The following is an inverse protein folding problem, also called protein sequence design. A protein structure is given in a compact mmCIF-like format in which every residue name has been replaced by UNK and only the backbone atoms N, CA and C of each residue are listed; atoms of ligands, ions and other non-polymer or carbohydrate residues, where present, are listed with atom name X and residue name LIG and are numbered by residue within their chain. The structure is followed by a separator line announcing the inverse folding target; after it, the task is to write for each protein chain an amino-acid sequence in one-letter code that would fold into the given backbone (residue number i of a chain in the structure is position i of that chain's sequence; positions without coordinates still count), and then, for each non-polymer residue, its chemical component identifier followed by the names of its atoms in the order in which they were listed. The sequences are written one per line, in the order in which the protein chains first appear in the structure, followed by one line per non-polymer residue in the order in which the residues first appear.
data_IF_420272370158
#
_entry.id   IF_420272370158
#
_cell.length_a   1.000
_cell.length_b   1.000
_cell.length_c   1.000
_cell.angle_alpha   90.00
_cell.angle_beta   90.00
_cell.angle_gamma   90.00
#
_symmetry.space_group_name_H-M   'P 1'
#
loop_
_entity.id
_entity.type
_entity.pdbx_description
1 polymer ?
#
# COMPACT_ATOMS: atom_id res chain seq x y z
N UNK A 1 10.21 -24.84 -12.78
CA UNK A 1 9.22 -24.24 -12.63
C UNK A 1 8.63 -24.02 -11.09
N UNK A 2 8.16 -25.32 -10.47
CA UNK A 2 7.56 -24.88 -9.10
C UNK A 2 8.52 -24.23 -8.14
N UNK A 3 10.11 -23.90 -8.31
CA UNK A 3 10.50 -23.35 -7.15
C UNK A 3 10.64 -21.92 -7.31
N UNK A 4 10.42 -21.21 -8.78
CA UNK A 4 10.15 -20.18 -9.30
C UNK A 4 9.15 -19.14 -8.68
N UNK A 5 7.96 -20.24 -8.20
CA UNK A 5 6.69 -19.64 -8.29
C UNK A 5 6.51 -20.08 -6.28
N UNK A 6 7.48 -20.83 -6.14
CA UNK A 6 6.73 -21.48 -4.71
C UNK A 6 6.64 -19.90 -3.32
N UNK A 7 7.07 -18.87 -3.72
CA UNK A 7 7.02 -17.59 -2.90
C UNK A 7 5.21 -17.57 -2.61
N UNK A 8 5.06 -17.70 -4.15
CA UNK A 8 3.43 -17.13 -4.46
C UNK A 8 2.79 -18.49 -4.17
N UNK A 9 3.16 -19.24 -4.41
CA UNK A 9 2.70 -20.79 -3.64
C UNK A 9 1.98 -20.77 -2.12
N UNK A 10 3.50 -19.86 -1.63
CA UNK A 10 3.30 -20.03 -0.08
C UNK A 10 2.68 -18.99 0.52
N UNK A 11 1.97 -17.89 -0.14
CA UNK A 11 1.62 -16.71 0.35
C UNK A 11 0.37 -16.81 0.11
N UNK A 12 -0.11 -17.66 -1.26
CA UNK A 12 -2.00 -18.02 -1.18
C UNK A 12 -2.53 -18.89 -0.29
N UNK A 13 -1.12 -19.83 -0.18
CA UNK A 13 -1.71 -21.30 1.29
C UNK A 13 -1.68 -20.70 2.13
N UNK A 14 -1.09 -19.40 2.72
CA UNK A 14 -0.87 -18.90 4.28
C UNK A 14 -2.30 -18.35 4.11
N UNK A 15 -2.48 -17.37 3.14
CA UNK A 15 -3.71 -16.25 3.13
C UNK A 15 -5.31 -17.02 3.21
N UNK A 16 -5.20 -18.21 2.27
CA UNK A 16 -6.46 -19.62 2.00
C UNK A 16 -6.58 -19.90 3.66
N UNK A 17 -5.52 -20.58 4.03
CA UNK A 17 -5.67 -21.25 5.44
C UNK A 17 -5.95 -20.01 6.42
N UNK A 18 -5.51 -19.34 6.58
CA UNK A 18 -5.96 -17.96 7.64
C UNK A 18 -6.82 -17.59 7.38
N UNK A 19 -7.75 -17.52 6.10
CA UNK A 19 -8.97 -16.91 5.84
C UNK A 19 -10.02 -18.01 6.52
N UNK A 20 -9.60 -19.11 6.37
CA UNK A 20 -10.33 -20.27 6.64
C UNK A 20 -10.65 -20.64 7.66
N UNK A 21 -9.55 -20.56 8.52
CA UNK A 21 -9.19 -20.53 10.12
C UNK A 21 -10.24 -19.16 10.69
N UNK A 22 -10.43 -18.23 10.26
CA UNK A 22 -10.95 -17.17 10.37
C UNK A 22 -12.41 -17.54 10.73
N UNK A 23 -12.87 -17.97 9.63
CA UNK A 23 -14.15 -18.18 8.97
C UNK A 23 -15.17 -19.03 10.31
N UNK A 24 -14.12 -19.72 11.14
CA UNK A 24 -14.78 -20.93 12.36
C UNK A 24 -14.38 -20.36 13.48
N UNK A 25 -13.57 -19.13 13.48
CA UNK A 25 -13.41 -18.21 14.53
C UNK A 25 -14.68 -17.15 14.55
N UNK A 26 -14.54 -16.66 13.91
CA UNK A 26 -15.82 -15.33 14.34
C UNK A 26 -16.98 -15.24 13.12
N UNK A 27 -18.13 -15.46 14.03
CA UNK A 27 -19.39 -15.34 13.20
C UNK A 27 -19.37 -14.06 12.38
N UNK A 28 -19.37 -13.73 11.27
CA UNK A 28 -19.78 -12.47 10.36
C UNK A 28 -18.51 -12.26 9.50
N UNK A 29 -17.53 -12.82 9.55
CA UNK A 29 -16.27 -12.69 8.66
C UNK A 29 -16.18 -12.82 7.44
N UNK A 30 -16.93 -13.46 6.84
CA UNK A 30 -17.47 -13.41 5.45
C UNK A 30 -18.03 -12.27 5.49
N UNK A 31 -18.12 -11.27 5.79
CA UNK A 31 -19.34 -10.06 5.78
C UNK A 31 -19.20 -9.60 4.31
N UNK A 32 -19.82 -8.64 4.16
CA UNK A 32 -19.25 -7.79 2.50
C UNK A 32 -18.27 -6.57 3.18
N UNK A 33 -18.87 -6.05 4.70
CA UNK A 33 -17.53 -5.26 5.05
C UNK A 33 -16.21 -6.06 5.43
N UNK A 34 -16.36 -7.34 5.95
CA UNK A 34 -14.46 -7.58 6.18
C UNK A 34 -13.84 -7.58 4.60
N UNK A 35 -14.20 -8.01 3.43
CA UNK A 35 -14.16 -8.15 2.40
C UNK A 35 -13.44 -6.73 2.24
N UNK A 36 -14.95 -5.67 1.88
CA UNK A 36 -14.86 -4.22 1.55
C UNK A 36 -13.38 -3.71 2.43
N UNK A 37 -13.37 -4.22 3.75
CA UNK A 37 -12.00 -3.75 4.40
C UNK A 37 -10.66 -4.45 3.75
N UNK A 38 -10.38 -5.56 3.58
CA UNK A 38 -9.39 -6.13 3.04
C UNK A 38 -9.27 -5.33 1.65
N UNK A 39 -9.68 -5.36 1.39
CA UNK A 39 -9.91 -4.45 -0.20
C UNK A 39 -9.50 -2.93 -0.56
N UNK A 40 -10.02 -2.28 1.10
CA UNK A 40 -9.74 -0.61 1.04
C UNK A 40 -7.99 -1.30 1.49
N UNK A 41 -8.00 -1.26 2.46
CA UNK A 41 -6.74 -1.57 3.02
C UNK A 41 -5.41 -1.70 2.31
N UNK A 42 -5.89 -2.83 1.24
CA UNK A 42 -4.57 -2.74 0.13
C UNK A 42 -4.54 -2.07 -1.27
N UNK A 43 -5.32 -1.36 -1.24
CA UNK A 43 -5.64 -0.39 -2.29
C UNK A 43 -4.50 0.82 -2.62
N UNK A 44 -3.95 1.23 -1.59
CA UNK A 44 -2.96 1.89 -1.87
C UNK A 44 -1.81 0.69 -2.98
N UNK A 45 -1.44 -0.16 -2.45
CA UNK A 45 -0.57 -1.12 -3.01
C UNK A 45 -1.25 -1.23 -4.74
N UNK A 46 -2.48 -1.37 -4.70
CA UNK A 46 -2.70 -1.88 -6.02
C UNK A 46 -2.59 -0.47 -6.81
N UNK A 47 -2.86 0.57 -6.45
CA UNK A 47 -2.69 2.11 -6.76
C UNK A 47 -1.00 2.52 -7.42
N UNK A 48 -0.19 2.32 -6.82
CA UNK A 48 1.47 2.05 -6.58
C UNK A 48 1.59 0.82 -7.75
N UNK A 49 1.55 0.06 -7.62
CA UNK A 49 1.12 -1.39 -8.53
C UNK A 49 1.10 -0.94 -10.20
N UNK A 50 0.01 -0.09 -10.82
CA UNK A 50 -0.46 0.63 -11.92
C UNK A 50 0.77 1.84 -12.05
N UNK A 51 0.60 2.59 -11.72
CA UNK A 51 2.17 3.27 -11.13
C UNK A 51 3.39 2.98 -11.82
N UNK A 52 3.59 1.87 -10.92
CA UNK A 52 5.09 1.18 -11.64
C UNK A 52 4.93 0.11 -12.70
N UNK A 53 3.89 -0.17 -13.49
CA UNK A 53 4.46 -0.37 -14.38
C UNK A 53 4.58 0.73 -15.93
N UNK A 54 4.34 1.86 -15.61
CA UNK A 54 4.56 2.48 -16.14
C UNK A 54 6.52 2.98 -16.40
N UNK A 55 6.70 2.88 -15.36
CA UNK A 55 8.12 3.24 -14.65
C UNK A 55 8.68 1.98 -15.39
N UNK A 56 8.09 0.36 -15.09
CA UNK A 56 9.15 -0.67 -15.97
C UNK A 56 9.06 -0.38 -17.56
N UNK A 57 7.87 -0.13 -17.65
CA UNK A 57 7.66 -0.11 -19.04
C UNK A 57 8.44 0.91 -20.03
N UNK A 58 9.02 2.24 -19.15
CA UNK A 58 10.14 3.31 -19.80
C UNK A 58 11.78 2.77 -19.51
N UNK A 59 11.68 1.24 -18.91
CA UNK A 59 13.15 0.68 -18.68
C UNK A 59 13.82 1.00 -17.43
N UNK A 60 13.20 1.39 -16.61
CA UNK A 60 13.74 1.98 -15.51
C UNK A 60 13.33 0.61 -14.18
N UNK A 61 13.84 0.98 -13.18
CA UNK A 61 13.33 0.21 -11.77
C UNK A 61 13.56 1.30 -10.78
N UNK A 62 12.16 1.95 -10.06
CA UNK A 62 11.85 2.80 -9.53
C UNK A 62 11.67 2.34 -8.17
N UNK A 63 12.49 2.60 -7.70
CA UNK A 63 12.73 2.12 -5.64
C UNK A 63 12.30 3.36 -5.23
N UNK A 64 12.27 5.19 -5.70
CA UNK A 64 12.15 5.85 -5.42
C UNK A 64 10.27 5.58 -4.87
N UNK A 65 9.50 4.99 -5.45
CA UNK A 65 8.25 5.11 -4.61
C UNK A 65 7.88 4.46 -2.99
N UNK A 66 8.99 3.43 -3.14
CA UNK A 66 9.05 3.08 -1.49
C UNK A 66 9.19 3.62 -0.89
N UNK A 67 10.13 4.71 -1.23
CA UNK A 67 10.91 5.96 -0.34
C UNK A 67 10.19 7.11 0.09
N UNK A 68 9.43 7.23 -1.17
CA UNK A 68 8.10 8.26 -0.43
C UNK A 68 6.61 7.98 0.17
N UNK A 69 6.62 6.74 -0.05
CA UNK A 69 5.44 6.06 0.38
C UNK A 69 6.14 5.90 2.74
N UNK A 70 7.23 5.63 2.30
CA UNK A 70 7.62 4.90 4.25
C UNK A 70 7.61 6.69 4.30
N UNK A 71 8.65 8.09 3.67
CA UNK A 71 8.97 9.12 4.43
C UNK A 71 7.20 9.52 4.88
N UNK A 72 5.92 9.90 3.87
CA UNK A 72 4.90 10.57 4.11
C UNK A 72 4.20 9.99 4.68
N UNK A 73 3.90 8.61 5.14
CA UNK A 73 3.73 7.56 6.57
C UNK A 73 4.45 7.64 7.61
N UNK A 74 5.62 8.12 7.76
CA UNK A 74 6.53 8.25 9.02
C UNK A 74 6.31 9.96 9.31
N UNK A 75 5.99 10.41 8.37
CA UNK A 75 5.60 12.31 8.42
C UNK A 75 4.31 12.55 8.82
N UNK A 76 3.31 11.81 8.59
CA UNK A 76 1.65 11.78 8.77
C UNK A 76 1.74 11.05 10.17
N UNK A 77 2.43 9.92 10.72
CA UNK A 77 1.99 9.92 12.00
C UNK A 77 2.75 10.99 12.93
N UNK A 78 3.90 11.37 12.46
CA UNK A 78 4.59 12.72 13.21
C UNK A 78 3.77 13.85 13.29
N UNK A 79 3.14 14.39 12.27
CA UNK A 79 2.43 15.61 12.26
C UNK A 79 0.80 15.54 13.24
N UNK A 80 0.04 14.25 13.47
CA UNK A 80 -0.58 13.74 13.99
C UNK A 80 -0.03 13.48 15.55
N UNK A 81 0.34 12.48 15.68
CA UNK A 81 0.74 12.05 16.82
C UNK A 81 1.31 13.05 17.70
N UNK A 82 2.82 13.89 17.08
CA UNK A 82 4.17 14.53 17.59
C UNK A 82 3.46 15.90 17.74
N UNK A 83 3.40 16.83 16.20
CA UNK A 83 2.72 18.19 16.06
C UNK A 83 1.35 18.04 16.73
N UNK A 84 0.40 17.21 17.04
CA UNK A 84 -1.20 17.76 17.25
C UNK A 84 -1.74 18.37 16.30
N UNK A 85 -1.57 18.89 15.10
CA UNK A 85 -2.39 18.63 13.85
C UNK A 85 -3.32 17.86 13.60
N UNK A 86 -4.52 18.62 13.44
CA UNK A 86 -5.76 17.53 12.98
C UNK A 86 -5.66 17.16 11.98
N UNK A 87 -6.51 15.84 11.89
CA UNK A 87 -5.99 14.66 10.52
C UNK A 87 -6.34 15.66 9.09
N UNK A 88 -7.69 16.84 9.68
CA UNK A 88 -7.98 17.26 8.22
C UNK A 88 -7.32 18.65 8.04
N UNK A 89 -6.01 18.65 8.39
CA UNK A 89 -5.08 19.25 8.05
C UNK A 89 -3.82 18.95 7.56
N UNK A 90 -3.59 17.50 8.50
CA UNK A 90 -2.55 16.79 8.12
C UNK A 90 -2.40 16.29 6.48
N UNK A 91 -3.96 15.18 6.14
CA UNK A 91 -3.92 14.66 5.03
C UNK A 91 -3.57 15.78 3.80
N UNK A 92 -4.66 16.87 3.51
CA UNK A 92 -3.95 17.97 2.48
C UNK A 92 -2.54 17.84 2.13
N UNK A 93 -1.96 17.99 3.48
CA UNK A 93 -0.39 18.72 3.57
C UNK A 93 0.15 17.41 2.74
N UNK A 94 0.03 15.86 3.24
CA UNK A 94 0.93 14.74 2.82
C UNK A 94 0.51 14.41 1.08
N UNK A 95 -0.61 14.99 0.90
CA UNK A 95 -1.24 14.52 -0.49
C UNK A 95 -0.11 15.59 -1.17
N UNK A 96 -0.33 16.71 -1.28
CA UNK A 96 0.70 17.84 -1.40
C UNK A 96 2.38 17.70 -1.64
N UNK A 97 3.15 17.25 -0.73
CA UNK A 97 4.06 16.62 -0.61
C UNK A 97 4.44 15.13 -1.46
N UNK A 98 3.64 14.11 -1.26
CA UNK A 98 3.76 13.46 -2.11
C UNK A 98 3.51 13.88 -4.00
N UNK A 99 2.61 14.51 -4.11
CA UNK A 99 2.24 14.69 -5.28
C UNK A 99 3.65 15.89 -5.83
N UNK A 100 4.32 16.62 -4.55
CA UNK A 100 5.55 17.07 -5.36
C UNK A 100 6.61 16.37 -5.28
N UNK A 101 6.71 15.36 -4.49
CA UNK A 101 8.15 13.99 -4.86
C UNK A 101 8.09 13.41 -5.83
N UNK A 102 6.55 13.03 -6.39
CA UNK A 102 6.21 12.31 -7.70
C UNK A 102 6.78 13.24 -8.85
N UNK A 103 6.20 14.74 -8.88
CA UNK A 103 6.50 15.33 -10.01
C UNK A 103 8.37 15.43 -10.13
N UNK A 104 8.35 15.73 -8.96
CA UNK A 104 10.02 15.94 -8.93
C UNK A 104 10.79 14.72 -9.43
N UNK A 105 10.83 13.43 -8.88
CA UNK A 105 11.36 12.19 -9.58
C UNK A 105 10.82 12.09 -11.27
N UNK A 106 9.39 12.07 -11.88
CA UNK A 106 9.21 12.06 -12.94
C UNK A 106 9.34 12.91 -13.94
N UNK A 107 9.89 14.33 -13.44
CA UNK A 107 10.98 15.39 -13.97
C UNK A 107 12.13 14.91 -14.19
N UNK A 108 13.04 14.24 -13.75
CA UNK A 108 14.20 13.37 -13.53
C UNK A 108 14.67 12.72 -13.99
N UNK A 109 13.71 11.61 -14.83
CA UNK A 109 13.78 10.97 -15.29
C UNK A 109 13.52 11.43 -16.62
#
# INVERSE_FOLDING_TARGET
MIKRNLPLMITLGVFVLGYLYCLTQFPGFASTRVICNILTDNAFLGIVAVGMTFVILSGGIDLSVGSVIAFTGVFLAKAIGFWGLSPLVAFPLVLVMGCAFGAFYGLAD
#
